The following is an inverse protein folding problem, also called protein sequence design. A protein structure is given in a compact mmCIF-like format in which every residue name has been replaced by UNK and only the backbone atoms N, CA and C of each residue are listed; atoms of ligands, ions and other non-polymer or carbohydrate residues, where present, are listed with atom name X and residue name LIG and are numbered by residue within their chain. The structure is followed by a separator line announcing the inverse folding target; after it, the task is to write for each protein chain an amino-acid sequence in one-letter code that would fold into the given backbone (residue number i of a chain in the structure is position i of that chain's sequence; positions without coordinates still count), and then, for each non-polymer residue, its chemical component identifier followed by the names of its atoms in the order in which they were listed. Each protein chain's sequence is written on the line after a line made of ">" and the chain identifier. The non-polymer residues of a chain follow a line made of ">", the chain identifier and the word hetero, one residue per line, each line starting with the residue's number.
data_IF_268931117572
#
_entry.id   IF_268931117572
#
_cell.length_a   1.000
_cell.length_b   1.000
_cell.length_c   1.000
_cell.angle_alpha   90.00
_cell.angle_beta   90.00
_cell.angle_gamma   90.00
#
_symmetry.space_group_name_H-M   'P 1'
#
loop_
_entity.id
_entity.type
_entity.pdbx_description
1 polymer ?
#
# COMPACT_ATOMS: atom_id res chain seq x y z
N UNK A 1 -24.56 -7.28 8.94
CA UNK A 1 -23.82 -7.46 10.03
C UNK A 1 -23.40 -6.50 10.78
N UNK A 2 -23.42 -6.04 12.03
CA UNK A 2 -23.39 -4.26 12.79
C UNK A 2 -21.94 -4.88 13.78
N UNK A 3 -20.66 -4.10 13.31
CA UNK A 3 -19.99 -4.64 14.50
C UNK A 3 -20.16 -4.44 16.25
N UNK A 4 -19.23 -5.10 17.23
CA UNK A 4 -19.15 -4.73 18.14
C UNK A 4 -19.79 -3.80 19.04
N UNK A 5 -19.12 -3.02 18.38
CA UNK A 5 -18.62 -1.68 18.68
C UNK A 5 -19.48 -0.41 18.67
N UNK A 6 -20.23 -0.68 16.88
CA UNK A 6 -21.54 0.73 16.98
C UNK A 6 -22.81 -0.61 17.51
N UNK A 7 -23.13 -1.60 17.73
CA UNK A 7 -23.98 -2.15 18.39
C UNK A 7 -24.14 -1.45 20.31
N UNK A 8 -22.98 -1.50 20.64
CA UNK A 8 -23.07 -0.67 21.74
C UNK A 8 -23.46 0.61 21.75
N UNK A 9 -22.80 1.47 20.81
CA UNK A 9 -23.51 3.03 20.86
C UNK A 9 -24.58 2.99 20.57
N UNK A 10 -25.24 1.94 19.68
CA UNK A 10 -27.09 2.41 19.20
C UNK A 10 -27.74 1.72 20.36
N UNK A 11 -27.81 0.85 21.05
CA UNK A 11 -28.79 0.61 22.54
C UNK A 11 -28.62 1.64 23.05
N UNK A 12 -27.84 2.38 23.16
CA UNK A 12 -27.67 3.82 24.01
C UNK A 12 -27.75 5.10 23.59
N UNK A 13 -28.69 5.08 22.34
CA UNK A 13 -29.24 5.81 21.39
C UNK A 13 -28.05 6.83 21.01
N UNK A 14 -26.75 6.20 20.45
CA UNK A 14 -25.66 7.43 20.73
C UNK A 14 -25.04 6.71 18.99
N UNK A 15 -24.62 7.78 18.19
CA UNK A 15 -23.81 7.57 17.11
C UNK A 15 -22.54 6.91 18.02
N UNK A 16 -21.72 6.16 16.96
CA UNK A 16 -20.59 5.61 17.30
C UNK A 16 -19.72 6.89 16.97
N UNK A 17 -18.22 7.10 17.78
CA UNK A 17 -17.53 7.76 17.06
C UNK A 17 -16.61 7.66 15.92
N UNK A 18 -16.75 6.60 15.47
CA UNK A 18 -16.32 5.88 14.10
C UNK A 18 -17.13 6.19 13.02
N UNK A 19 -18.40 6.49 13.17
CA UNK A 19 -19.32 6.78 12.28
C UNK A 19 -18.91 7.97 11.22
N UNK A 20 -19.30 7.44 10.11
CA UNK A 20 -19.63 8.75 8.40
C UNK A 20 -19.92 10.17 9.45
N UNK A 21 -21.21 10.57 9.74
CA UNK A 21 -21.75 11.27 10.48
C UNK A 21 -20.37 12.23 11.37
N UNK A 22 -19.68 11.78 11.79
CA UNK A 22 -19.26 12.61 12.69
C UNK A 22 -17.46 12.29 12.00
N UNK A 23 -17.53 12.69 10.30
CA UNK A 23 -16.38 13.36 9.78
C UNK A 23 -15.61 12.12 9.73
N UNK A 24 -15.63 10.82 9.67
CA UNK A 24 -14.87 9.70 9.83
C UNK A 24 -15.01 8.94 8.32
N UNK A 25 -15.53 9.95 6.92
CA UNK A 25 -15.77 9.81 5.86
C UNK A 25 -13.82 9.65 4.62
N UNK A 26 -13.93 7.84 4.69
CA UNK A 26 -13.01 8.67 3.32
C UNK A 26 -13.06 9.45 2.41
N UNK A 27 -11.45 10.33 2.08
CA UNK A 27 -11.82 11.29 1.06
C UNK A 27 -11.85 10.46 -0.32
N UNK A 28 -12.60 10.99 -1.10
CA UNK A 28 -12.75 10.32 -2.29
C UNK A 28 -11.55 10.05 -3.51
N UNK A 29 -10.97 8.83 -3.81
CA UNK A 29 -9.96 8.69 -4.18
C UNK A 29 -9.55 9.51 -5.64
N UNK A 30 -8.52 10.20 -5.56
CA UNK A 30 -8.41 10.84 -7.14
C UNK A 30 -7.86 9.82 -8.56
N UNK A 31 -8.00 10.43 -8.90
CA UNK A 31 -8.04 9.67 -10.24
C UNK A 31 -6.44 9.77 -10.50
N UNK A 32 -5.72 10.05 -10.35
CA UNK A 32 -4.02 10.14 -10.93
C UNK A 32 -3.49 8.89 -9.61
N UNK A 33 -4.58 8.43 -8.78
CA UNK A 33 -4.10 7.48 -7.58
C UNK A 33 -4.10 6.06 -8.32
N UNK A 34 -4.31 6.17 -9.66
CA UNK A 34 -4.01 5.04 -10.99
C UNK A 34 -2.55 4.55 -10.76
N UNK A 35 -2.17 3.91 -9.68
CA UNK A 35 -0.92 3.36 -9.28
C UNK A 35 -1.49 1.72 -9.61
N UNK A 36 -0.26 0.96 -10.40
CA UNK A 36 0.37 -0.31 -10.27
C UNK A 36 0.92 -0.84 -8.67
N UNK A 37 0.94 -2.00 -8.56
CA UNK A 37 1.13 -3.00 -7.71
C UNK A 37 2.41 -1.99 -6.80
N UNK A 38 3.78 -2.25 -7.65
CA UNK A 38 4.86 -1.58 -7.25
C UNK A 38 5.02 0.22 -7.01
N UNK A 39 3.95 1.09 -7.68
CA UNK A 39 4.39 1.79 -7.36
C UNK A 39 3.09 2.32 -5.66
N UNK A 40 2.26 1.48 -5.75
CA UNK A 40 1.80 1.40 -4.56
C UNK A 40 3.29 1.02 -3.15
N UNK A 41 3.74 0.01 -3.62
CA UNK A 41 4.90 -0.30 -2.57
C UNK A 41 5.61 0.81 -2.43
N UNK A 42 6.13 1.61 -3.08
CA UNK A 42 7.26 2.43 -2.83
C UNK A 42 6.73 3.54 -2.14
N UNK A 43 5.44 4.16 -2.17
CA UNK A 43 5.09 4.60 -1.24
C UNK A 43 4.55 4.52 0.55
N UNK A 44 4.38 2.83 0.69
CA UNK A 44 3.94 2.43 1.78
C UNK A 44 4.86 3.03 2.11
N UNK A 45 5.05 3.44 3.85
CA UNK A 45 5.77 3.55 4.73
C UNK A 45 6.12 2.08 5.34
N UNK A 46 5.78 1.15 4.91
CA UNK A 46 6.09 0.03 5.40
C UNK A 46 6.26 -1.49 4.36
N UNK A 47 7.74 -1.72 3.87
CA UNK A 47 7.86 -2.94 3.15
C UNK A 47 7.77 -4.06 3.74
N UNK A 48 6.67 -5.25 3.70
CA UNK A 48 6.17 -6.38 4.02
C UNK A 48 6.45 -7.05 2.47
N UNK A 49 7.12 -7.84 2.83
CA UNK A 49 7.38 -9.22 1.62
C UNK A 49 6.74 -10.52 2.20
N UNK A 50 5.47 -10.74 2.47
CA UNK A 50 4.63 -11.50 2.83
C UNK A 50 4.00 -12.21 1.05
N UNK A 51 3.61 -12.86 1.12
CA UNK A 51 2.81 -14.04 0.13
C UNK A 51 1.72 -14.30 0.99
N UNK A 52 0.33 -13.36 0.68
CA UNK A 52 -0.69 -14.28 0.07
C UNK A 52 -1.20 -15.71 0.04
N UNK A 53 -1.61 -16.50 0.34
CA UNK A 53 -1.58 -17.67 -0.99
C UNK A 53 -3.58 -18.14 -0.02
N UNK A 54 -3.94 -19.14 -1.56
CA UNK A 54 -4.68 -19.60 -0.83
C UNK A 54 -4.20 -21.15 -0.06
N UNK A 55 -4.78 -21.19 1.19
CA UNK A 55 -5.03 -22.19 1.89
C UNK A 55 -5.47 -23.63 1.09
N UNK A 56 -4.83 -25.06 1.52
CA UNK A 56 -5.51 -26.05 0.35
C UNK A 56 -7.02 -26.50 1.06
N UNK A 57 -7.15 -26.16 2.28
CA UNK A 57 -8.34 -26.65 2.91
C UNK A 57 -8.88 -25.30 3.62
N UNK A 58 -10.12 -25.10 4.19
CA UNK A 58 -10.58 -23.53 4.69
C UNK A 58 -10.76 -22.19 4.36
N UNK A 59 -10.98 -22.03 3.30
CA UNK A 59 -11.40 -20.79 2.32
C UNK A 59 -10.83 -19.86 2.96
N UNK A 60 -9.47 -19.96 3.80
CA UNK A 60 -9.04 -18.91 4.46
C UNK A 60 -7.38 -18.82 3.77
N UNK A 61 -6.90 -17.80 3.85
CA UNK A 61 -5.71 -17.28 3.17
C UNK A 61 -4.51 -17.31 4.06
N UNK A 62 -3.36 -18.36 4.00
CA UNK A 62 -2.52 -18.31 4.69
C UNK A 62 -1.09 -17.58 4.67
N UNK A 63 0.06 -17.41 5.41
CA UNK A 63 1.08 -15.96 4.88
C UNK A 63 2.23 -17.46 4.56
N UNK A 64 3.08 -17.49 3.71
CA UNK A 64 4.01 -18.20 3.19
C UNK A 64 5.44 -17.41 2.97
N UNK A 65 6.36 -18.02 3.85
CA UNK A 65 7.78 -17.25 4.48
C UNK A 65 7.34 -16.41 5.53
N UNK A 66 9.07 -15.86 6.13
CA UNK A 66 8.93 -14.64 6.78
C UNK A 66 8.41 -13.28 6.69
N UNK A 67 8.27 -12.66 7.76
CA UNK A 67 7.39 -11.33 8.18
C UNK A 67 8.58 -10.46 8.48
N UNK A 68 9.03 -9.84 7.25
CA UNK A 68 9.87 -8.76 7.89
C UNK A 68 8.76 -7.40 7.07
N UNK A 69 8.86 -6.82 8.01
CA UNK A 69 8.36 -5.40 8.17
C UNK A 69 10.01 -4.37 8.24
N UNK A 70 10.17 -3.52 6.55
CA UNK A 70 11.34 -2.67 6.67
C UNK A 70 10.97 -1.71 7.15
N UNK A 71 11.34 -0.70 7.60
CA UNK A 71 11.08 0.67 7.88
C UNK A 71 11.33 1.33 6.17
N UNK A 72 10.47 1.97 5.64
CA UNK A 72 10.61 2.71 4.67
C UNK A 72 10.19 4.13 4.54
N UNK A 73 11.41 4.80 4.32
CA UNK A 73 11.69 6.53 4.03
C UNK A 73 10.85 6.55 2.99
N UNK A 74 9.89 6.92 2.82
CA UNK A 74 8.99 7.57 1.78
C UNK A 74 10.12 8.21 0.84
N UNK A 75 10.21 9.27 1.54
CA UNK A 75 10.60 10.95 0.49
C UNK A 75 12.36 10.08 0.04
N UNK A 76 12.86 9.27 0.98
CA UNK A 76 14.10 9.16 0.16
C UNK A 76 14.11 7.76 -0.82
N UNK A 77 13.01 7.48 -1.02
CA UNK A 77 12.89 6.36 -2.26
C UNK A 77 12.24 7.24 -3.18
N UNK A 78 11.67 8.19 -2.80
CA UNK A 78 10.72 9.05 -4.33
C UNK A 78 11.96 9.87 -5.09
N UNK A 79 12.92 10.42 -3.96
CA UNK A 79 14.08 11.35 -4.67
C UNK A 79 14.82 10.45 -4.97
N UNK A 80 14.90 9.69 -5.05
CA UNK A 80 16.25 8.48 -5.62
C UNK A 80 16.13 7.77 -7.06
N UNK A 81 14.43 8.05 -7.10
CA UNK A 81 13.60 7.54 -8.50
C UNK A 81 14.54 8.54 -9.15
N UNK A 82 15.10 7.84 -10.60
CA UNK A 82 15.62 8.73 -11.94
C UNK A 82 14.62 9.56 -12.36
N UNK A 83 14.58 10.54 -12.70
CA UNK A 83 13.63 11.56 -13.61
C UNK A 83 14.12 11.43 -14.88
N UNK A 84 13.32 10.46 -15.86
CA UNK A 84 13.27 10.55 -17.07
C UNK A 84 13.18 12.19 -18.00
N UNK A 85 13.73 12.57 -18.75
CA UNK A 85 13.06 13.69 -19.45
C UNK A 85 11.92 13.88 -19.87
N UNK A 86 11.34 12.94 -20.67
CA UNK A 86 10.04 12.72 -20.51
C UNK A 86 9.45 12.34 -19.80
N UNK A 87 8.26 12.88 -19.02
CA UNK A 87 7.01 12.79 -18.06
C UNK A 87 6.12 11.33 -18.35
N UNK A 88 6.72 11.03 -19.69
CA UNK A 88 6.01 9.61 -20.01
C UNK A 88 6.39 8.90 -20.06
N UNK A 89 7.89 8.37 -19.23
CA UNK A 89 9.08 7.34 -19.02
C UNK A 89 8.59 6.91 -18.19
N UNK A 90 8.61 5.06 -18.23
CA UNK A 90 8.56 3.80 -16.99
C UNK A 90 10.37 3.71 -17.18
N UNK A 91 10.52 3.31 -15.65
CA UNK A 91 11.80 2.56 -15.37
C UNK A 91 11.84 1.30 -14.78
N UNK A 92 11.91 0.46 -15.35
CA UNK A 92 12.18 -0.85 -14.88
C UNK A 92 12.56 -0.90 -13.27
N UNK A 93 11.81 -1.58 -12.11
CA UNK A 93 12.24 -1.13 -10.48
C UNK A 93 12.58 -3.05 -10.44
N UNK A 94 13.70 -3.29 -9.63
CA UNK A 94 13.18 -4.13 -8.75
C UNK A 94 13.46 -4.11 -7.21
N UNK A 95 12.39 -4.46 -6.88
CA UNK A 95 12.06 -4.21 -5.25
C UNK A 95 13.03 -5.72 -4.87
N UNK A 96 14.05 -5.46 -3.68
CA UNK A 96 14.68 -6.90 -3.34
C UNK A 96 14.31 -6.75 -1.69
N UNK A 97 14.38 -7.88 -1.04
CA UNK A 97 14.47 -8.51 0.42
C UNK A 97 15.69 -7.75 0.77
N UNK A 98 17.13 -7.85 0.17
CA UNK A 98 17.59 -7.36 0.74
C UNK A 98 18.76 -6.90 -0.48
N UNK A 99 19.43 -5.92 -0.80
CA UNK A 99 20.47 -5.93 -1.63
C UNK A 99 20.97 -6.20 -2.46
N UNK A 100 21.86 -7.19 -1.35
CA UNK A 100 22.91 -8.61 -2.01
C UNK A 100 21.98 -9.87 -2.20
N UNK A 101 20.70 -10.10 -2.30
CA UNK A 101 19.85 -10.79 -3.23
C UNK A 101 20.16 -10.87 -4.83
N UNK A 102 20.25 -12.03 -5.32
CA UNK A 102 20.01 -12.15 -6.96
C UNK A 102 18.46 -11.66 -7.56
N UNK A 103 17.79 -12.40 -6.84
CA UNK A 103 16.47 -12.40 -7.46
C UNK A 103 15.76 -11.49 -6.70
N UNK A 104 15.00 -10.89 -7.22
CA UNK A 104 13.90 -9.71 -7.11
C UNK A 104 12.95 -10.34 -6.00
N UNK A 105 12.51 -9.91 -5.06
CA UNK A 105 10.80 -9.99 -4.88
C UNK A 105 9.77 -9.37 -5.85
N UNK A 106 9.47 -8.25 -6.63
CA UNK A 106 8.58 -7.77 -7.40
C UNK A 106 10.03 -7.03 -8.24
N UNK A 107 9.58 -7.38 -9.69
CA UNK A 107 10.32 -6.42 -10.48
C UNK A 107 9.04 -6.19 -11.82
N UNK A 108 8.82 -4.42 -11.55
CA UNK A 108 8.14 -4.13 -12.57
C UNK A 108 8.23 -2.78 -12.85
N UNK A 109 7.52 -2.34 -14.24
CA UNK A 109 7.95 -0.83 -14.49
C UNK A 109 7.03 0.16 -14.07
N UNK A 110 7.97 1.42 -13.55
CA UNK A 110 7.36 2.26 -12.28
C UNK A 110 7.15 3.76 -13.54
N UNK A 111 6.40 4.54 -13.15
CA UNK A 111 6.17 5.98 -13.98
C UNK A 111 6.51 6.78 -12.64
N UNK A 112 7.72 7.30 -12.81
CA UNK A 112 8.25 7.99 -11.18
C UNK A 112 7.50 9.48 -10.89
N UNK A 113 6.86 9.79 -12.14
CA UNK A 113 6.02 11.10 -11.98
C UNK A 113 4.79 10.84 -11.04
N UNK A 114 4.39 9.89 -11.87
CA UNK A 114 2.91 9.46 -10.78
C UNK A 114 3.13 9.17 -9.36
N UNK A 115 4.27 8.29 -8.56
CA UNK A 115 5.01 8.32 -7.85
C UNK A 115 5.07 9.53 -6.48
N UNK A 116 5.62 10.60 -7.37
CA UNK A 116 5.60 11.89 -6.79
C UNK A 116 4.67 12.47 -6.55
N UNK A 117 3.91 12.34 -7.52
CA UNK A 117 2.57 13.00 -7.85
C UNK A 117 1.20 12.62 -6.11
N UNK A 118 1.56 11.29 -6.09
CA UNK A 118 0.49 10.73 -5.33
C UNK A 118 1.31 10.57 -3.96
N UNK A 119 2.98 10.67 -3.93
CA UNK A 119 3.60 11.06 -2.03
C UNK A 119 3.39 12.42 -1.72
N UNK A 120 3.20 13.31 -2.89
CA UNK A 120 2.85 14.80 -2.37
C UNK A 120 1.20 15.10 -2.00
N UNK A 121 0.23 13.86 -1.61
CA UNK A 121 -1.26 13.97 -1.80
C UNK A 121 -1.53 13.80 -0.26
#
# INVERSE_FOLDING_TARGET
>A
WLCRTCYKYLIKNKVPPTAILNGMQFPKKPDFFDLNELECRLLAPRLAFQKLMQAPRGRQFKILGNVVNVVAEVSNTVNVLPRLPSDTGTIKVNLKRKLQYKSSAMSFNVRPHKVIQAANW
#
